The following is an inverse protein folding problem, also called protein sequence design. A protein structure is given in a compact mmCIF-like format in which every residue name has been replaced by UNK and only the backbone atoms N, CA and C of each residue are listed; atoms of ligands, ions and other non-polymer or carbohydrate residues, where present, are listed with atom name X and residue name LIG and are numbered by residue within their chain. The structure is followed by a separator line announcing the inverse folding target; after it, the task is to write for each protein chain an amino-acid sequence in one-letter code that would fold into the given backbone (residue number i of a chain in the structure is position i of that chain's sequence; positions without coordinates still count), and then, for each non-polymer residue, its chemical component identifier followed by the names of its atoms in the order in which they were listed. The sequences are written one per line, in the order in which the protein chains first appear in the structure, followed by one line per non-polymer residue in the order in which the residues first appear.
data_IF_017522860084
#
_entry.id   IF_017522860084
#
_cell.length_a   1.000
_cell.length_b   1.000
_cell.length_c   1.000
_cell.angle_alpha   90.00
_cell.angle_beta   90.00
_cell.angle_gamma   90.00
#
_symmetry.space_group_name_H-M   'P 1'
#
loop_
_entity.id
_entity.type
_entity.pdbx_description
1 polymer ?
#
# COMPACT_ATOMS: atom_id res chain seq x y z
N UNK A 1 -5.60 -0.78 30.40
CA UNK A 1 -5.26 -2.23 30.08
C UNK A 1 -5.78 -2.50 28.77
N UNK A 2 -5.85 -2.14 27.43
CA UNK A 2 -7.07 -3.08 26.34
C UNK A 2 -6.33 -3.51 25.51
N UNK A 3 -6.37 -4.69 25.42
CA UNK A 3 -5.66 -6.01 24.82
C UNK A 3 -5.75 -5.81 23.73
N UNK A 4 -4.47 -5.64 22.68
CA UNK A 4 -4.13 -5.77 21.56
C UNK A 4 -4.99 -6.49 20.64
N UNK A 5 -6.21 -7.10 20.62
CA UNK A 5 -6.55 -8.04 19.69
C UNK A 5 -5.98 -7.39 18.26
N UNK A 6 -5.16 -8.47 17.89
CA UNK A 6 -4.57 -8.58 16.35
C UNK A 6 -5.47 -8.33 15.47
N UNK A 7 -5.70 -7.09 14.74
CA UNK A 7 -6.48 -7.02 13.53
C UNK A 7 -6.30 -8.09 12.29
N UNK A 8 -6.73 -9.38 11.80
CA UNK A 8 -6.68 -9.52 10.83
C UNK A 8 -6.07 -9.76 9.98
N UNK A 9 -5.84 -8.31 9.57
CA UNK A 9 -5.12 -7.66 8.48
C UNK A 9 -3.63 -7.21 8.57
N UNK A 10 -3.05 -7.50 10.14
CA UNK A 10 -1.95 -7.06 10.28
C UNK A 10 -0.61 -7.53 9.90
N UNK A 11 -1.06 -9.24 9.02
CA UNK A 11 -0.35 -9.71 9.07
C UNK A 11 0.00 -9.16 6.81
N UNK A 12 -0.59 -8.23 6.35
CA UNK A 12 -0.51 -7.85 4.86
C UNK A 12 0.94 -7.00 4.90
N UNK A 13 1.50 -7.18 3.93
CA UNK A 13 2.57 -6.22 3.66
C UNK A 13 2.11 -4.76 3.21
N UNK A 14 2.86 -3.47 4.16
CA UNK A 14 2.36 -2.01 3.60
C UNK A 14 2.62 -2.02 2.06
N UNK A 15 2.33 -0.81 1.37
CA UNK A 15 2.59 -0.48 0.00
C UNK A 15 3.69 -0.18 0.04
N UNK A 16 4.90 0.55 1.41
CA UNK A 16 6.53 0.77 1.12
C UNK A 16 7.12 -0.29 1.47
N UNK A 17 6.54 -2.00 1.99
CA UNK A 17 7.85 -3.02 2.05
C UNK A 17 7.22 -3.72 0.53
N UNK A 18 5.94 -3.49 0.04
CA UNK A 18 6.03 -4.33 -1.44
C UNK A 18 6.85 -3.41 -2.14
N UNK A 19 6.74 -2.14 -2.12
CA UNK A 19 7.94 -1.21 -3.15
C UNK A 19 8.95 -1.50 -2.85
N UNK A 20 9.51 -1.24 -1.50
CA UNK A 20 11.25 -2.23 -1.29
C UNK A 20 11.39 -3.77 -1.37
N UNK A 21 10.44 -4.27 -1.73
CA UNK A 21 10.94 -5.85 -2.00
C UNK A 21 10.90 -5.69 -3.64
N UNK A 22 10.31 -5.11 -4.27
CA UNK A 22 10.32 -5.06 -5.72
C UNK A 22 11.54 -3.81 -6.22
N UNK A 23 11.90 -3.46 -5.48
CA UNK A 23 13.50 -2.47 -5.76
C UNK A 23 13.21 -1.44 -6.44
N UNK A 24 12.11 -1.04 -6.17
CA UNK A 24 11.62 0.26 -7.27
C UNK A 24 11.48 1.50 -6.24
N UNK A 25 11.53 3.15 -7.13
CA UNK A 25 11.49 4.11 -5.97
C UNK A 25 10.02 4.43 -6.17
N UNK A 26 9.44 5.38 -5.47
CA UNK A 26 8.27 5.65 -5.67
C UNK A 26 7.88 6.57 -6.91
N UNK A 27 8.76 6.91 -7.88
CA UNK A 27 8.94 7.45 -9.04
C UNK A 27 8.33 6.37 -9.30
N UNK A 28 9.29 4.96 -10.36
CA UNK A 28 9.17 4.02 -10.99
C UNK A 28 7.48 3.58 -10.71
N UNK A 29 7.22 3.25 -9.10
CA UNK A 29 5.91 2.80 -8.77
C UNK A 29 4.72 3.99 -9.36
N UNK A 30 4.77 5.02 -9.40
CA UNK A 30 3.94 6.06 -10.16
C UNK A 30 3.46 5.44 -11.52
N UNK A 31 5.16 5.24 -11.96
CA UNK A 31 5.35 5.28 -13.71
C UNK A 31 4.64 3.91 -14.23
N UNK A 32 5.04 3.19 -13.57
CA UNK A 32 3.85 1.76 -13.88
C UNK A 32 2.33 1.86 -13.49
N UNK A 33 2.36 2.16 -11.95
CA UNK A 33 0.76 2.41 -11.99
C UNK A 33 -0.15 3.55 -12.85
N UNK A 34 0.71 4.04 -12.91
CA UNK A 34 -0.63 5.57 -13.52
C UNK A 34 -0.71 6.39 -12.04
N UNK A 35 -0.03 5.87 -10.61
CA UNK A 35 -0.85 6.69 -9.57
C UNK A 35 0.07 7.65 -9.46
N UNK A 36 -0.34 9.03 -9.08
CA UNK A 36 0.87 9.92 -8.91
C UNK A 36 1.58 9.78 -7.72
N UNK A 37 2.65 9.95 -7.91
CA UNK A 37 3.61 9.93 -6.42
C UNK A 37 3.17 10.61 -5.30
N UNK A 38 2.65 11.81 -5.24
CA UNK A 38 2.22 11.89 -4.26
C UNK A 38 1.03 11.54 -3.69
N UNK A 39 0.25 10.76 -4.35
CA UNK A 39 -0.86 9.42 -3.47
C UNK A 39 -0.16 8.54 -3.27
N UNK A 40 0.92 8.10 -3.96
CA UNK A 40 1.90 7.02 -3.15
C UNK A 40 2.21 7.49 -2.04
N UNK A 41 3.05 8.75 -1.69
CA UNK A 41 3.38 8.74 -1.01
C UNK A 41 2.88 9.41 0.51
N UNK A 42 1.46 9.77 0.41
CA UNK A 42 0.39 9.48 1.22
C UNK A 42 -0.13 8.35 1.96
N UNK A 43 -0.37 7.15 0.70
CA UNK A 43 -0.61 6.02 1.11
C UNK A 43 0.19 5.51 2.32
N UNK A 44 1.69 5.42 1.68
CA UNK A 44 2.53 4.69 2.20
C UNK A 44 3.31 5.28 3.90
N UNK A 45 2.35 6.93 4.20
CA UNK A 45 2.55 7.17 5.03
C UNK A 45 1.35 7.27 6.23
N UNK A 46 0.62 6.41 5.61
CA UNK A 46 -0.72 6.56 6.76
C UNK A 46 -1.88 7.39 6.42
N UNK A 47 -1.65 8.48 5.53
CA UNK A 47 -2.28 9.76 5.26
C UNK A 47 -3.09 9.88 4.69
N UNK A 48 -3.46 8.69 3.67
CA UNK A 48 -5.53 8.67 2.90
C UNK A 48 -5.26 6.78 3.62
N UNK A 49 -6.51 6.93 4.29
CA UNK A 49 -6.47 5.69 4.90
C UNK A 49 -7.56 4.42 4.05
N UNK A 50 -8.02 4.57 3.01
CA UNK A 50 -8.72 4.08 1.92
C UNK A 50 -8.29 4.04 0.56
N UNK A 51 -7.66 3.61 0.03
CA UNK A 51 -7.46 4.12 -1.81
C UNK A 51 -9.00 3.79 -2.28
N UNK A 52 -9.23 4.45 -3.83
CA UNK A 52 -10.20 3.62 -4.20
C UNK A 52 -10.03 2.84 -5.01
N UNK A 53 -10.82 1.27 -4.91
CA UNK A 53 -10.51 0.42 -5.97
C UNK A 53 -9.92 0.00 -7.28
N UNK A 54 -9.60 1.45 -7.85
CA UNK A 54 -8.90 1.21 -9.22
C UNK A 54 -7.72 1.70 -8.63
N UNK A 55 -7.03 3.09 -8.05
CA UNK A 55 -5.86 3.05 -7.32
C UNK A 55 -5.34 2.11 -6.55
N UNK A 56 -6.06 1.16 -5.91
CA UNK A 56 -5.56 -0.39 -4.65
C UNK A 56 -4.70 -1.30 -6.25
N UNK A 57 -6.13 -1.79 -6.95
CA UNK A 57 -5.55 -2.54 -8.38
C UNK A 57 -4.57 -2.07 -9.26
N UNK A 58 -4.54 -0.54 -9.46
CA UNK A 58 -3.20 -0.15 -10.46
C UNK A 58 -2.14 -0.26 -9.75
N UNK A 59 -1.74 0.04 -8.15
CA UNK A 59 -0.96 -0.73 -7.65
C UNK A 59 -0.62 -2.19 -7.50
N UNK A 60 -1.59 -2.86 -6.85
CA UNK A 60 -1.41 -4.11 -7.08
C UNK A 60 -0.61 -4.98 -8.49
N UNK A 61 -1.38 -4.52 -9.24
CA UNK A 61 -0.94 -4.80 -10.69
C UNK A 61 0.66 -4.61 -11.19
N UNK A 62 1.04 -3.50 -10.87
CA UNK A 62 2.46 -3.11 -10.78
C UNK A 62 3.12 -3.86 -9.83
N UNK A 63 3.00 -3.70 -8.88
CA UNK A 63 3.85 -4.58 -7.34
C UNK A 63 4.11 -5.98 -8.15
N UNK A 64 3.12 -6.52 -9.21
CA UNK A 64 2.72 -8.14 -9.19
C UNK A 64 2.06 -8.85 -8.19
N UNK A 65 1.33 -8.40 -7.58
CA UNK A 65 0.70 -8.90 -6.08
C UNK A 65 -0.52 -8.72 -6.26
N UNK A 66 -1.47 -9.19 -5.53
CA UNK A 66 -2.98 -9.55 -5.83
C UNK A 66 -3.67 -7.71 -4.79
N UNK A 67 -4.81 -7.73 -4.64
CA UNK A 67 -4.80 -6.47 -4.34
C UNK A 67 -5.19 -6.33 -3.05
N UNK A 68 -5.52 -7.55 -2.45
CA UNK A 68 -6.07 -7.81 -0.60
C UNK A 68 -4.61 -8.35 -0.18
N UNK A 69 -3.41 -8.47 -0.83
CA UNK A 69 -2.01 -8.50 -0.04
C UNK A 69 -1.20 -7.01 0.33
N UNK A 70 -2.17 -6.03 -0.01
CA UNK A 70 -1.93 -4.71 0.39
C UNK A 70 -2.23 -4.00 0.95
N UNK A 71 -1.47 -3.90 2.63
CA UNK A 71 -2.43 -3.72 3.91
C UNK A 71 -3.02 -2.09 3.16
N UNK A 72 -4.26 -1.69 3.61
CA UNK A 72 -5.14 -0.45 3.61
C UNK A 72 -5.24 -0.06 4.29
N UNK A 73 -4.50 -0.07 5.60
CA UNK A 73 -4.84 0.32 7.02
C UNK A 73 -3.82 1.18 7.35
N UNK A 74 -3.90 2.07 8.28
CA UNK A 74 -2.54 2.90 8.80
C UNK A 74 -2.83 2.27 10.10
N UNK A 75 -1.49 1.66 10.63
CA UNK A 75 -1.60 1.57 12.20
C UNK A 75 -1.69 3.33 12.70
N UNK A 76 -2.58 2.71 14.21
CA UNK A 76 -2.83 3.96 14.82
C UNK A 76 -1.90 5.00 15.07
#
# INVERSE_FOLDING_TARGET
MRSKESDPLSFMATLKELREAAFISQRDLAAASGVSRATIAALERGRRRRPQWRTLRALAKALGVHPKEIDTHAPK
#
